data_IF_957707922366
#
_entry.id   IF_957707922366
#
_cell.length_a   1.000
_cell.length_b   1.000
_cell.length_c   1.000
_cell.angle_alpha   90.00
_cell.angle_beta   90.00
_cell.angle_gamma   90.00
#
_symmetry.space_group_name_H-M   'P 1'
#
loop_
_entity.id
_entity.type
_entity.pdbx_description
1 polymer ?
#
# COMPACT_ATOMS: atom_id res chain seq x y z
N UNK A 1 -27.33 -47.43 -61.61
CA UNK A 1 -26.57 -46.08 -61.77
C UNK A 1 -27.18 -45.41 -59.90
N UNK A 2 -28.61 -45.43 -59.43
CA UNK A 2 -28.71 -45.38 -58.35
C UNK A 2 -28.51 -45.64 -56.93
N UNK A 3 -27.42 -46.42 -56.76
CA UNK A 3 -26.45 -46.99 -55.52
C UNK A 3 -25.27 -45.98 -55.24
N UNK A 4 -24.68 -45.48 -56.78
CA UNK A 4 -23.66 -44.29 -56.27
C UNK A 4 -23.72 -43.13 -55.94
N UNK A 5 -24.71 -42.55 -56.65
CA UNK A 5 -25.33 -41.27 -55.65
C UNK A 5 -25.57 -41.09 -54.30
N UNK A 6 -26.01 -42.39 -53.57
CA UNK A 6 -26.26 -42.11 -52.39
C UNK A 6 -25.31 -42.20 -51.44
N UNK A 7 -23.61 -42.81 -51.88
CA UNK A 7 -22.43 -42.87 -51.46
C UNK A 7 -22.02 -41.48 -51.51
N UNK A 8 -22.08 -40.28 -52.26
CA UNK A 8 -21.54 -38.87 -51.87
C UNK A 8 -22.23 -38.16 -51.28
N UNK A 9 -23.45 -38.17 -50.96
CA UNK A 9 -24.06 -37.50 -49.97
C UNK A 9 -23.99 -37.78 -48.72
N UNK A 10 -23.51 -39.09 -48.41
CA UNK A 10 -23.30 -38.74 -47.23
C UNK A 10 -21.83 -38.07 -46.37
N UNK A 11 -20.67 -38.23 -47.36
CA UNK A 11 -19.38 -37.64 -47.40
C UNK A 11 -19.27 -36.19 -47.20
N UNK A 12 -20.39 -35.23 -47.61
CA UNK A 12 -20.21 -34.05 -46.91
C UNK A 12 -20.87 -33.56 -46.06
N UNK A 13 -21.43 -34.30 -45.32
CA UNK A 13 -22.02 -33.90 -44.02
C UNK A 13 -21.24 -33.77 -42.95
N UNK A 14 -19.93 -34.73 -42.92
CA UNK A 14 -19.10 -34.72 -42.24
C UNK A 14 -17.75 -33.92 -41.82
N UNK A 15 -17.55 -33.05 -42.98
CA UNK A 15 -16.57 -31.53 -42.66
C UNK A 15 -16.74 -30.66 -41.71
N UNK A 16 -17.41 -30.52 -41.51
CA UNK A 16 -18.30 -29.52 -40.86
C UNK A 16 -18.67 -29.04 -39.43
N UNK A 17 -18.09 -30.33 -38.55
CA UNK A 17 -18.00 -30.12 -37.16
C UNK A 17 -16.65 -29.63 -36.30
N UNK A 18 -15.53 -29.22 -37.30
CA UNK A 18 -14.54 -28.84 -36.60
C UNK A 18 -13.74 -27.70 -36.53
N UNK A 19 -14.35 -26.71 -36.00
CA UNK A 19 -13.95 -25.87 -36.09
C UNK A 19 -14.87 -24.66 -34.98
N UNK A 20 -15.31 -24.99 -34.03
CA UNK A 20 -15.40 -23.77 -33.26
C UNK A 20 -14.46 -22.75 -32.62
N UNK A 21 -14.11 -21.39 -32.81
CA UNK A 21 -13.64 -20.59 -32.49
C UNK A 21 -13.27 -20.60 -30.75
N UNK A 22 -12.44 -21.07 -30.62
CA UNK A 22 -12.37 -20.64 -28.93
C UNK A 22 -12.29 -19.57 -28.94
N UNK A 23 -13.53 -18.99 -28.21
CA UNK A 23 -13.11 -17.57 -27.51
C UNK A 23 -12.81 -16.77 -27.39
N UNK A 24 -11.69 -16.19 -28.32
CA UNK A 24 -10.37 -15.46 -27.94
C UNK A 24 -10.78 -14.66 -27.10
N UNK A 25 -9.82 -14.74 -25.43
CA UNK A 25 -10.17 -13.79 -24.36
C UNK A 25 -10.18 -12.35 -25.31
N UNK A 26 -10.73 -11.37 -25.05
CA UNK A 26 -10.36 -9.99 -25.03
C UNK A 26 -9.09 -9.54 -24.45
N UNK A 27 -8.32 -8.93 -25.25
CA UNK A 27 -7.50 -7.68 -24.58
C UNK A 27 -7.71 -7.22 -23.17
N UNK A 28 -6.71 -7.16 -21.76
CA UNK A 28 -7.29 -6.21 -21.26
C UNK A 28 -5.91 -5.05 -20.65
N UNK A 29 -6.65 -4.12 -20.54
CA UNK A 29 -5.62 -2.75 -20.51
C UNK A 29 -6.12 -1.51 -19.25
N UNK A 30 -4.99 -1.49 -18.78
CA UNK A 30 -5.35 -0.48 -17.42
C UNK A 30 -4.33 0.24 -17.51
N UNK A 31 -4.39 1.81 -16.67
CA UNK A 31 -3.00 2.70 -16.79
C UNK A 31 -2.80 2.24 -14.99
N UNK A 32 -1.32 2.56 -14.99
CA UNK A 32 -0.73 2.42 -13.68
C UNK A 32 -0.74 3.28 -13.21
N UNK A 33 -0.13 3.04 -11.86
CA UNK A 33 0.05 4.71 -11.07
C UNK A 33 1.64 5.41 -11.35
N UNK A 34 2.05 4.97 -12.68
CA UNK A 34 3.25 6.21 -13.41
C UNK A 34 2.57 6.26 -14.67
N UNK A 35 1.44 5.88 -14.75
CA UNK A 35 0.70 6.63 -15.88
C UNK A 35 0.86 6.08 -17.04
N UNK A 36 1.62 4.97 -17.10
CA UNK A 36 1.71 4.17 -18.26
C UNK A 36 0.61 3.11 -18.71
N UNK A 37 0.06 2.38 -19.64
CA UNK A 37 -1.18 1.95 -20.27
C UNK A 37 -0.40 0.37 -20.09
N UNK A 38 -0.60 -0.43 -19.46
CA UNK A 38 -0.30 -1.86 -19.53
C UNK A 38 -1.43 -2.66 -20.14
N UNK A 39 -0.71 -3.41 -21.41
CA UNK A 39 -2.01 -4.51 -22.05
C UNK A 39 -1.78 -6.05 -21.88
N UNK A 40 -2.35 -6.80 -22.04
CA UNK A 40 -1.89 -8.32 -22.25
C UNK A 40 -3.21 -8.67 -22.76
N UNK A 41 -2.74 -9.26 -23.57
CA UNK A 41 -3.47 -10.21 -24.72
C UNK A 41 -4.87 -10.82 -24.25
N UNK A 42 -4.54 -11.55 -23.06
CA UNK A 42 -5.38 -12.02 -22.19
C UNK A 42 -5.18 -11.86 -20.71
N UNK A 43 -6.24 -11.97 -19.68
CA UNK A 43 -5.54 -11.90 -18.16
C UNK A 43 -4.57 -12.82 -17.91
N UNK A 44 -3.48 -12.41 -16.92
CA UNK A 44 -2.10 -13.06 -16.62
C UNK A 44 -3.11 -13.93 -15.69
N UNK A 45 -2.18 -15.52 -16.22
CA UNK A 45 -2.31 -16.23 -15.50
C UNK A 45 -1.01 -16.40 -14.37
N UNK A 46 0.10 -15.97 -14.71
CA UNK A 46 1.63 -16.23 -14.20
C UNK A 46 1.84 -14.97 -13.46
N UNK A 47 1.52 -14.46 -12.19
CA UNK A 47 2.28 -13.11 -11.89
C UNK A 47 3.16 -13.50 -10.39
N UNK A 48 3.76 -12.26 -10.73
CA UNK A 48 5.37 -11.96 -9.71
C UNK A 48 5.03 -10.87 -8.69
N UNK A 49 4.92 -10.87 -7.87
CA UNK A 49 5.47 -9.73 -7.09
C UNK A 49 6.81 -8.99 -6.31
N UNK A 50 6.54 -7.93 -6.79
CA UNK A 50 8.50 -7.34 -6.14
C UNK A 50 8.14 -6.22 -4.99
N UNK A 51 7.29 -6.69 -4.32
CA UNK A 51 6.61 -5.91 -2.99
C UNK A 51 5.74 -7.22 -1.93
N UNK A 52 5.97 -6.80 -0.53
CA UNK A 52 4.75 -7.06 0.32
C UNK A 52 3.57 -6.82 -0.20
N UNK A 53 2.92 -5.21 0.21
CA UNK A 53 1.94 -4.75 -0.39
C UNK A 53 1.36 -4.99 -1.54
N UNK A 54 1.93 -5.11 -2.75
CA UNK A 54 1.92 -5.71 -3.79
C UNK A 54 1.25 -6.86 -4.34
N UNK A 55 2.16 -7.80 -3.07
CA UNK A 55 1.36 -9.24 -2.45
C UNK A 55 -0.20 -9.59 -2.05
N UNK A 56 -0.06 -8.36 -1.18
CA UNK A 56 -1.42 -8.54 -0.63
C UNK A 56 -2.44 -7.93 -1.39
N UNK A 57 -2.42 -6.91 -2.34
CA UNK A 57 -3.43 -6.41 -3.85
C UNK A 57 -3.02 -7.41 -4.38
N UNK A 58 -2.46 -8.34 -4.60
CA UNK A 58 -2.88 -9.49 -6.00
C UNK A 58 -3.77 -10.64 -5.32
N UNK A 59 -3.55 -10.33 -4.16
CA UNK A 59 -4.00 -11.66 -3.03
C UNK A 59 -5.82 -10.99 -2.85
N UNK A 60 -5.51 -9.83 -2.36
CA UNK A 60 -7.42 -9.59 -2.38
C UNK A 60 -8.24 -8.75 -3.54
N UNK A 61 -7.42 -8.71 -4.41
CA UNK A 61 -7.84 -8.22 -5.84
C UNK A 61 -8.50 -10.14 -7.11
N UNK A 62 -8.36 -11.41 -5.36
CA UNK A 62 -8.68 -12.48 -6.49
C UNK A 62 -7.56 -13.16 -7.41
N UNK A 63 -5.97 -13.03 -7.02
CA UNK A 63 -5.40 -13.12 -8.28
C UNK A 63 -4.45 -13.83 -7.43
N UNK A 64 -4.49 -14.51 -6.14
CA UNK A 64 -3.60 -15.49 -5.31
C UNK A 64 -3.16 -16.46 -6.08
N UNK A 65 -4.55 -17.57 -6.54
CA UNK A 65 -3.71 -18.81 -7.18
C UNK A 65 -2.84 -18.47 -8.45
N UNK A 66 -2.74 -17.07 -9.26
CA UNK A 66 -1.69 -16.62 -9.89
C UNK A 66 -0.70 -16.10 -9.41
N UNK A 67 -0.47 -16.10 -8.41
CA UNK A 67 0.91 -15.87 -7.68
C UNK A 67 2.05 -16.98 -7.98
N UNK A 68 3.55 -16.78 -8.90
CA UNK A 68 4.11 -17.57 -9.29
C UNK A 68 5.09 -17.73 -8.45
N UNK A 69 5.50 -16.15 -7.55
CA UNK A 69 6.91 -15.25 -7.15
C UNK A 69 6.78 -14.23 -6.41
N UNK A 70 7.26 -14.28 -5.68
CA UNK A 70 7.49 -12.49 -4.34
C UNK A 70 8.83 -12.97 -3.70
N UNK A 71 8.94 -11.38 -3.66
CA UNK A 71 10.05 -11.24 -3.36
C UNK A 71 10.05 -11.18 -1.27
N UNK A 72 11.23 -11.05 -0.53
CA UNK A 72 11.22 -11.46 0.55
C UNK A 72 10.37 -10.45 1.43
N UNK A 73 9.84 -10.90 2.56
CA UNK A 73 8.55 -10.40 3.52
C UNK A 73 7.37 -10.27 3.08
N UNK A 74 7.08 -10.83 1.69
CA UNK A 74 5.63 -11.35 1.04
C UNK A 74 4.96 -12.02 2.03
N UNK A 75 4.41 -11.85 3.41
CA UNK A 75 4.05 -12.71 4.60
C UNK A 75 2.68 -12.94 5.00
N UNK A 76 1.86 -11.81 4.12
CA UNK A 76 0.16 -12.12 4.17
C UNK A 76 -0.14 -12.16 2.89
N UNK A 77 -1.28 -12.59 2.87
CA UNK A 77 -1.76 -13.82 3.71
C UNK A 77 -0.65 -14.49 3.92
N UNK A 78 -1.40 -15.56 5.18
CA UNK A 78 -0.22 -16.87 5.02
C UNK A 78 0.12 -17.80 4.01
N UNK A 79 -0.54 -17.93 3.30
CA UNK A 79 -0.17 -18.28 1.84
C UNK A 79 0.64 -17.62 1.20
N UNK A 80 0.78 -16.90 0.86
CA UNK A 80 1.99 -16.33 0.40
C UNK A 80 3.46 -16.35 1.20
N UNK A 81 3.57 -17.64 1.98
CA UNK A 81 4.91 -17.73 2.65
C UNK A 81 5.40 -19.08 1.71
N UNK A 82 4.42 -19.57 1.37
CA UNK A 82 4.48 -20.96 0.43
C UNK A 82 5.74 -20.18 -0.77
N UNK A 83 5.06 -19.17 -1.34
CA UNK A 83 5.58 -18.69 -2.94
C UNK A 83 7.11 -18.76 -2.62
N UNK A 84 7.57 -19.30 -4.05
CA UNK A 84 8.57 -18.93 -4.53
C UNK A 84 9.06 -17.73 -4.57
N UNK A 85 10.78 -17.50 -3.66
CA UNK A 85 11.33 -16.24 -3.54
C UNK A 85 12.21 -15.85 -4.21
N UNK A 86 11.92 -14.26 -5.18
CA UNK A 86 12.76 -14.28 -5.77
C UNK A 86 13.67 -12.48 -5.56
N UNK A 87 14.45 -13.16 -4.62
CA UNK A 87 15.38 -12.06 -3.91
C UNK A 87 14.51 -11.01 -2.93
N UNK A 88 15.14 -9.86 -2.77
CA UNK A 88 14.16 -8.57 -2.32
C UNK A 88 13.93 -7.63 -2.96
N UNK A 89 13.05 -6.47 -2.49
CA UNK A 89 12.82 -5.55 -3.53
C UNK A 89 13.49 -5.00 -3.93
N UNK A 90 14.75 -4.66 -3.17
CA UNK A 90 16.05 -4.34 -3.86
C UNK A 90 16.99 -4.61 -4.23
N UNK A 91 16.90 -6.02 -4.50
CA UNK A 91 18.06 -7.17 -5.16
C UNK A 91 16.97 -8.23 -5.40
N UNK A 92 16.45 -8.37 -6.88
CA UNK A 92 15.94 -9.39 -7.21
C UNK A 92 17.07 -10.54 -8.03
N UNK A 93 16.52 -11.78 -7.73
CA UNK A 93 16.88 -12.62 -8.76
C UNK A 93 16.30 -12.54 -10.66
N UNK A 94 17.08 -11.84 -11.29
CA UNK A 94 16.20 -11.81 -12.57
C UNK A 94 16.05 -13.19 -13.25
N UNK A 95 17.36 -14.28 -13.19
CA UNK A 95 17.03 -15.19 -13.41
C UNK A 95 16.06 -16.05 -13.25
N UNK A 96 15.64 -16.22 -12.02
CA UNK A 96 14.51 -16.98 -11.09
C UNK A 96 12.72 -16.57 -11.94
N UNK A 97 13.38 -14.71 -11.50
CA UNK A 97 11.71 -14.25 -12.64
C UNK A 97 11.74 -14.27 -13.83
N UNK A 98 12.73 -14.75 -14.47
CA UNK A 98 12.82 -15.03 -16.02
C UNK A 98 12.55 -17.02 -16.33
N UNK A 99 12.96 -17.51 -15.04
CA UNK A 99 12.69 -18.83 -15.19
C UNK A 99 11.19 -19.34 -14.86
N UNK A 100 10.57 -18.58 -14.25
CA UNK A 100 9.14 -18.85 -13.67
C UNK A 100 8.07 -18.19 -14.35
N UNK A 101 8.71 -17.94 -16.02
CA UNK A 101 7.81 -17.24 -16.76
C UNK A 101 6.68 -16.59 -16.37
N UNK A 102 6.97 -15.47 -16.47
CA UNK A 102 5.98 -14.56 -15.71
C UNK A 102 5.08 -13.70 -17.03
N UNK A 103 3.91 -13.36 -16.93
CA UNK A 103 2.66 -12.83 -17.91
C UNK A 103 2.66 -11.53 -17.39
N UNK A 104 2.83 -11.06 -16.18
CA UNK A 104 3.11 -9.83 -15.48
C UNK A 104 3.66 -9.62 -14.15
N UNK A 105 4.31 -8.62 -14.18
CA UNK A 105 5.11 -8.56 -12.85
C UNK A 105 4.68 -7.39 -12.28
N UNK A 106 4.05 -7.50 -11.09
CA UNK A 106 3.43 -6.22 -10.14
C UNK A 106 4.67 -5.64 -9.48
N UNK A 107 5.25 -4.03 -9.58
CA UNK A 107 6.45 -3.82 -9.50
C UNK A 107 5.67 -2.50 -8.03
N UNK A 108 6.84 -2.15 -7.31
CA UNK A 108 6.51 -1.06 -6.59
C UNK A 108 8.06 -0.06 -6.96
N UNK A 109 7.64 1.58 -7.71
CA UNK A 109 8.84 1.78 -8.52
C UNK A 109 9.93 2.34 -7.18
N UNK A 110 9.37 2.94 -6.67
CA UNK A 110 10.20 3.52 -5.08
C UNK A 110 11.17 2.72 -4.14
N UNK A 111 10.87 1.44 -4.08
CA UNK A 111 11.26 0.47 -3.31
C UNK A 111 11.84 -0.60 -4.24
N UNK A 112 12.20 -0.56 -5.68
CA UNK A 112 12.57 -1.57 -6.32
C UNK A 112 13.48 -0.72 -7.03
N UNK A 113 14.82 -1.84 -7.59
CA UNK A 113 15.83 -0.93 -8.65
C UNK A 113 15.67 -1.03 -9.34
N UNK A 114 15.75 0.34 -9.98
CA UNK A 114 15.14 1.04 -11.28
C UNK A 114 15.87 0.23 -12.46
N UNK A 115 17.48 -0.15 -12.47
CA UNK A 115 17.71 -0.85 -13.15
C UNK A 115 17.52 -2.36 -13.79
N UNK A 116 17.16 -3.10 -12.55
CA UNK A 116 16.57 -4.27 -12.40
C UNK A 116 15.34 -3.96 -13.49
N UNK A 117 14.32 -3.05 -12.99
CA UNK A 117 12.89 -2.84 -13.29
C UNK A 117 13.47 -2.97 -15.12
N UNK A 118 14.24 -2.04 -15.15
CA UNK A 118 14.59 -1.86 -17.01
C UNK A 118 14.84 -2.97 -17.68
N UNK A 119 15.46 -4.06 -16.51
CA UNK A 119 16.25 -5.09 -17.39
C UNK A 119 15.30 -6.52 -17.69
N UNK A 120 14.01 -5.88 -17.10
CA UNK A 120 12.78 -6.80 -16.70
C UNK A 120 11.78 -6.27 -18.58
N UNK A 121 11.77 -5.07 -18.27
CA UNK A 121 11.16 -4.33 -18.97
C UNK A 121 11.73 -4.57 -20.88
N UNK A 122 12.86 -4.62 -20.67
CA UNK A 122 13.80 -5.11 -22.25
C UNK A 122 13.48 -6.72 -22.68
N UNK A 123 13.67 -7.24 -21.52
CA UNK A 123 13.14 -8.76 -21.83
C UNK A 123 11.49 -8.70 -22.52
N UNK A 124 10.67 -8.17 -22.54
CA UNK A 124 9.42 -7.73 -22.72
C UNK A 124 8.31 -8.52 -22.02
N UNK A 125 8.36 -8.21 -20.53
CA UNK A 125 7.82 -8.76 -19.58
C UNK A 125 6.92 -7.88 -18.93
N UNK A 126 5.80 -7.23 -18.91
CA UNK A 126 4.78 -6.45 -18.27
C UNK A 126 4.97 -6.00 -17.18
N UNK A 127 5.03 -5.01 -16.93
CA UNK A 127 4.97 -4.74 -15.42
C UNK A 127 3.65 -3.47 -15.53
N UNK A 128 3.42 -3.36 -14.38
CA UNK A 128 2.31 -3.02 -13.55
C UNK A 128 3.16 -2.13 -11.94
N UNK A 129 2.98 -0.72 -12.18
CA UNK A 129 3.30 0.05 -11.34
C UNK A 129 2.51 0.16 -10.32
N UNK A 130 2.44 -0.40 -9.23
CA UNK A 130 1.83 0.04 -7.57
C UNK A 130 2.30 1.09 -6.88
N UNK A 131 2.26 2.22 -6.51
CA UNK A 131 2.80 3.25 -6.19
C UNK A 131 1.44 3.96 -5.44
N UNK A 132 0.66 3.54 -4.66
CA UNK A 132 -0.76 4.90 -4.31
C UNK A 132 0.11 5.88 -3.63
N UNK A 133 -0.29 7.04 -4.06
CA UNK A 133 -0.07 8.33 -3.08
C UNK A 133 -1.20 8.69 -2.03
N UNK A 134 -2.00 8.30 -2.70
CA UNK A 134 -3.37 8.85 -1.60
C UNK A 134 -4.10 7.15 -1.22
N UNK A 135 -4.97 7.37 0.01
CA UNK A 135 -5.59 6.38 0.46
C UNK A 135 -6.41 5.92 -0.73
N UNK A 136 -7.05 6.75 -1.15
CA UNK A 136 -8.06 6.27 -2.21
C UNK A 136 -7.43 5.33 -3.11
N UNK A 137 -6.05 5.82 -3.41
CA UNK A 137 -5.51 4.37 -4.08
C UNK A 137 -5.13 3.44 -4.56
N UNK A 138 -5.43 2.98 -3.72
CA UNK A 138 -5.24 1.37 -2.94
C UNK A 138 -6.38 0.70 -3.85
N UNK A 139 -7.64 0.84 -3.59
CA UNK A 139 -8.85 0.68 -4.24
C UNK A 139 -9.00 0.76 -5.54
N UNK A 140 -8.41 1.91 -6.22
CA UNK A 140 -8.21 2.12 -7.78
C UNK A 140 -7.05 1.11 -7.79
N UNK A 141 -6.18 0.47 -7.28
CA UNK A 141 -5.17 -0.53 -7.56
C UNK A 141 -5.64 -1.62 -7.56
N UNK A 142 -6.50 -2.44 -6.74
CA UNK A 142 -7.25 -3.32 -6.51
C UNK A 142 -8.20 -3.84 -8.17
N UNK A 143 -8.81 -2.30 -8.33
CA UNK A 143 -9.92 -2.46 -9.64
C UNK A 143 -8.85 -2.94 -10.73
N UNK A 144 -7.58 -1.99 -10.96
CA UNK A 144 -7.04 -2.00 -12.60
C UNK A 144 -6.36 -3.71 -12.06
N UNK A 145 -5.53 -3.74 -10.93
CA UNK A 145 -5.14 -5.59 -10.68
C UNK A 145 -6.53 -6.54 -11.47
N UNK A 146 -7.47 -6.37 -10.88
CA UNK A 146 -9.00 -7.49 -10.98
C UNK A 146 -9.09 -7.22 -12.77
N UNK A 147 -8.80 -6.30 -13.32
CA UNK A 147 -8.73 -6.39 -14.91
C UNK A 147 -7.49 -7.32 -15.44
N UNK A 148 -6.69 -6.85 -15.33
CA UNK A 148 -5.14 -7.43 -15.46
C UNK A 148 -5.61 -8.84 -15.15
N UNK A 149 -6.16 -9.09 -13.95
CA UNK A 149 -6.21 -10.67 -13.38
C UNK A 149 -7.28 -11.83 -13.91
N UNK A 150 -8.42 -11.00 -14.74
CA UNK A 150 -9.92 -11.53 -14.84
C UNK A 150 -10.14 -11.80 -13.58
N UNK A 151 -10.28 -11.20 -12.55
CA UNK A 151 -10.68 -11.18 -11.08
C UNK A 151 -11.76 -10.10 -10.57
N UNK A 152 -12.36 -9.43 -11.40
CA UNK A 152 -12.92 -8.03 -11.33
C UNK A 152 -14.46 -7.75 -10.63
N UNK A 153 -15.01 -9.15 -10.48
CA UNK A 153 -15.88 -8.89 -9.48
C UNK A 153 -15.49 -8.91 -7.95
N UNK A 154 -14.49 -10.15 -7.53
CA UNK A 154 -13.66 -10.36 -6.53
C UNK A 154 -12.44 -8.95 -6.16
N UNK A 155 -12.21 -8.25 -7.38
CA UNK A 155 -11.33 -6.91 -6.75
C UNK A 155 -12.33 -5.67 -6.28
N UNK A 156 -13.79 -5.66 -7.19
CA UNK A 156 -14.31 -4.54 -6.78
C UNK A 156 -15.10 -4.85 -5.45
N UNK A 157 -15.14 -5.90 -5.13
CA UNK A 157 -15.92 -6.23 -3.76
C UNK A 157 -14.61 -6.04 -2.63
N UNK A 158 -13.81 -5.85 -2.92
CA UNK A 158 -12.11 -5.73 -2.14
C UNK A 158 -12.06 -4.05 -2.21
N UNK A 159 -12.14 -3.83 -3.17
CA UNK A 159 -12.17 -1.58 -3.07
C UNK A 159 -13.22 -1.41 -2.67
N UNK A 160 -14.40 -2.12 -2.87
CA UNK A 160 -15.98 -1.28 -2.04
C UNK A 160 -15.21 -1.31 -0.63
N UNK A 161 -15.03 -2.84 -0.31
CA UNK A 161 -15.36 -2.50 1.53
C UNK A 161 -14.06 -1.86 2.01
N UNK A 162 -13.01 -1.40 1.21
CA UNK A 162 -11.86 -0.91 1.73
C UNK A 162 -12.59 1.20 1.60
N UNK A 163 -13.21 1.26 0.64
CA UNK A 163 -13.41 2.60 0.28
C UNK A 163 -14.72 2.81 1.63
N UNK A 164 -15.64 1.69 1.77
CA UNK A 164 -16.49 1.84 2.72
C UNK A 164 -15.71 2.18 4.05
N UNK A 165 -14.71 1.47 4.44
CA UNK A 165 -13.78 1.34 5.71
C UNK A 165 -13.59 2.73 5.56
N UNK A 166 -12.48 4.19 4.62
CA UNK A 166 -11.68 4.50 4.38
C UNK A 166 -12.87 5.70 5.25
N UNK A 167 -14.03 6.25 3.90
CA UNK A 167 -15.31 6.72 4.39
C UNK A 167 -16.02 6.73 5.84
N UNK A 168 -15.58 5.69 6.63
CA UNK A 168 -15.83 5.41 8.00
C UNK A 168 -14.86 6.24 8.81
N UNK A 169 -13.86 5.87 8.53
CA UNK A 169 -12.73 6.75 9.43
C UNK A 169 -12.60 8.42 8.82
N UNK A 170 -12.79 8.77 7.37
CA UNK A 170 -12.93 9.93 7.56
C UNK A 170 -14.12 11.03 7.91
N UNK A 171 -15.12 10.25 7.84
CA UNK A 171 -16.56 10.48 8.44
C UNK A 171 -16.09 11.00 9.88
N UNK A 172 -15.84 10.17 10.56
CA UNK A 172 -15.20 10.22 11.88
C UNK A 172 -14.34 11.43 12.30
N UNK A 173 -13.41 11.31 11.48
CA UNK A 173 -11.74 11.98 12.40
C UNK A 173 -12.21 13.16 11.34
N UNK A 174 -12.00 13.73 10.29
CA UNK A 174 -11.71 14.12 9.50
C UNK A 174 -12.05 16.23 9.60
N UNK A 175 -13.42 16.18 10.75
CA UNK A 175 -13.72 17.25 11.31
C UNK A 175 -12.82 17.63 12.65
N UNK A 176 -11.74 16.71 13.32
CA UNK A 176 -11.90 16.72 14.71
C UNK A 176 -10.54 18.31 14.50
N UNK A 177 -10.50 18.62 15.83
CA UNK A 177 -9.57 19.59 15.96
C UNK A 177 -8.25 19.00 15.80
N UNK A 178 -7.41 19.95 14.73
CA UNK A 178 -6.04 19.28 14.18
C UNK A 178 -5.08 19.37 14.87
N UNK A 179 -4.32 18.21 14.99
CA UNK A 179 -3.11 17.44 15.53
C UNK A 179 -2.04 17.38 14.97
N UNK A 180 -0.99 18.15 15.74
CA UNK A 180 0.25 18.70 15.02
C UNK A 180 1.28 16.94 14.84
N UNK A 181 1.95 16.45 14.12
CA UNK A 181 1.90 15.01 13.61
C UNK A 181 3.82 15.44 13.45
N UNK A 182 4.64 14.63 13.88
CA UNK A 182 5.78 14.28 13.11
C UNK A 182 5.84 12.56 12.91
N UNK A 183 5.96 12.52 11.71
CA UNK A 183 6.00 11.01 11.49
C UNK A 183 7.56 10.55 11.24
N UNK A 184 7.96 10.39 12.38
CA UNK A 184 9.44 9.69 12.11
C UNK A 184 9.60 7.82 11.58
N UNK A 185 9.76 7.89 10.47
CA UNK A 185 10.63 6.99 9.35
C UNK A 185 11.60 6.12 9.60
N UNK A 186 12.28 6.81 10.48
CA UNK A 186 14.36 6.54 10.17
C UNK A 186 14.91 6.80 11.36
N UNK A 187 15.83 6.07 12.28
CA UNK A 187 16.16 7.01 13.60
C UNK A 187 17.53 7.77 12.88
N UNK A 188 18.37 7.45 12.07
CA UNK A 188 19.88 7.75 12.11
C UNK A 188 19.68 7.49 10.27
N UNK A 189 20.26 8.05 9.51
CA UNK A 189 19.76 9.65 9.69
C UNK A 189 18.24 10.00 10.11
N UNK A 190 17.70 10.85 10.49
CA UNK A 190 16.48 10.88 11.19
C UNK A 190 15.63 11.69 10.01
N UNK A 191 14.65 10.59 9.13
CA UNK A 191 14.06 10.33 8.46
C UNK A 191 12.24 10.79 8.47
N UNK A 192 12.06 11.52 7.70
CA UNK A 192 10.27 11.62 8.04
C UNK A 192 9.42 11.70 6.41
N UNK A 193 8.11 12.25 6.83
CA UNK A 193 7.61 12.27 4.95
C UNK A 193 7.16 13.49 4.92
N UNK A 194 7.21 14.01 3.40
CA UNK A 194 6.18 15.40 2.94
C UNK A 194 4.71 14.80 2.50
N UNK A 195 3.99 15.70 2.81
CA UNK A 195 2.23 16.13 2.63
C UNK A 195 1.69 14.92 1.54
N UNK A 196 3.14 14.92 -0.13
CA UNK A 196 3.04 13.95 -1.26
C UNK A 196 2.95 12.33 -0.69
N UNK A 197 3.25 12.24 0.41
CA UNK A 197 3.26 10.72 0.87
C UNK A 197 2.14 10.11 1.42
N UNK A 198 1.40 8.56 1.17
CA UNK A 198 0.47 8.15 1.63
C UNK A 198 -0.33 8.38 2.73
N UNK A 199 1.23 8.30 4.09
CA UNK A 199 1.09 8.39 5.62
C UNK A 199 0.72 9.92 5.87
N UNK A 200 0.89 10.59 5.04
CA UNK A 200 0.84 12.22 4.89
C UNK A 200 -1.03 12.42 4.70
N UNK A 201 -1.38 11.87 3.65
CA UNK A 201 -2.94 11.78 3.09
C UNK A 201 -3.51 11.02 4.55
N UNK A 202 -3.18 9.91 5.41
CA UNK A 202 -3.58 8.71 6.59
C UNK A 202 -3.99 9.80 7.54
N UNK A 203 -2.46 10.23 8.05
CA UNK A 203 -2.67 12.02 8.96
C UNK A 203 -3.40 12.86 8.57
N UNK A 204 -3.88 13.43 7.66
CA UNK A 204 -4.94 14.52 7.25
C UNK A 204 -6.54 13.66 7.49
N UNK A 205 -6.15 12.39 6.88
CA UNK A 205 -7.92 11.49 6.99
C UNK A 205 -8.06 11.47 8.92
N UNK A 206 -6.93 11.23 9.36
CA UNK A 206 -7.21 11.53 11.15
C UNK A 206 -7.17 12.59 11.56
N UNK A 207 -7.32 13.83 10.80
CA UNK A 207 -7.66 15.58 11.54
C UNK A 207 -6.38 15.35 11.73
N UNK A 208 -5.49 15.16 11.29
CA UNK A 208 -3.52 15.47 11.43
C UNK A 208 -3.01 16.69 10.72
N UNK A 209 -1.77 17.17 10.96
CA UNK A 209 -1.31 17.87 9.90
C UNK A 209 0.26 17.05 9.99
N UNK A 210 1.11 17.13 9.14
CA UNK A 210 2.53 16.71 8.99
C UNK A 210 3.04 17.63 9.54
N UNK A 211 4.00 17.92 10.05
CA UNK A 211 4.27 19.32 10.58
C UNK A 211 6.13 19.43 9.27
N UNK A 212 6.35 18.70 8.61
CA UNK A 212 6.86 18.15 7.37
C UNK A 212 6.48 18.42 5.98
N UNK A 213 5.32 18.45 6.05
CA UNK A 213 3.97 18.37 4.81
C UNK A 213 4.80 19.20 3.42
N UNK A 214 5.11 20.08 3.55
CA UNK A 214 5.64 21.31 2.54
C UNK A 214 7.16 20.85 2.51
N UNK A 215 7.67 19.93 2.44
CA UNK A 215 9.50 19.54 1.98
C UNK A 215 9.48 19.12 0.93
N UNK A 216 10.24 19.11 0.14
CA UNK A 216 9.89 18.87 -1.41
C UNK A 216 10.53 17.08 -1.74
N UNK A 217 11.08 17.08 -0.35
CA UNK A 217 11.21 15.28 -0.90
C UNK A 217 10.57 14.53 -0.57
N UNK A 218 10.61 13.42 -0.98
CA UNK A 218 9.20 12.69 -0.57
C UNK A 218 10.11 11.88 0.91
N UNK A 219 10.65 11.90 1.29
CA UNK A 219 11.39 10.81 2.24
C UNK A 219 12.79 12.08 2.87
N UNK A 220 12.34 13.09 2.92
CA UNK A 220 13.51 14.20 3.53
C UNK A 220 14.42 13.49 4.76
N UNK A 221 15.29 14.07 4.71
CA UNK A 221 15.99 14.49 6.59
C UNK A 221 15.93 15.45 7.23
N UNK A 222 15.78 15.21 8.18
CA UNK A 222 15.49 16.87 9.16
C UNK A 222 16.63 16.45 10.31
N UNK A 223 16.59 17.46 10.77
CA UNK A 223 17.43 17.57 12.18
C UNK A 223 16.65 17.06 13.43
N UNK A 224 17.40 17.04 14.37
CA UNK A 224 16.57 17.23 15.91
C UNK A 224 16.07 18.13 16.05
N UNK A 225 16.50 19.22 15.64
CA UNK A 225 16.68 20.61 16.27
C UNK A 225 15.31 21.37 15.77
N UNK A 226 15.23 21.22 14.17
CA UNK A 226 14.14 20.97 13.58
C UNK A 226 12.98 20.32 13.87
N UNK A 227 12.78 18.91 14.25
CA UNK A 227 11.38 18.70 14.96
C UNK A 227 10.86 19.59 16.44
N UNK A 228 12.60 19.81 17.13
CA UNK A 228 12.00 20.45 18.44
C UNK A 228 11.27 21.83 18.00
N UNK A 229 11.96 22.51 17.10
CA UNK A 229 11.08 23.88 17.04
C UNK A 229 9.94 24.02 16.16
N UNK A 230 9.29 22.76 15.60
CA UNK A 230 8.56 22.71 15.35
C UNK A 230 7.49 21.97 15.93
N UNK A 231 7.97 21.50 17.45
CA UNK A 231 7.23 21.51 18.65
C UNK A 231 5.48 20.47 18.40
N UNK A 232 5.90 19.06 17.77
CA UNK A 232 4.42 18.90 17.41
C UNK A 232 3.73 18.19 18.23
N UNK A 233 2.56 18.05 18.46
CA UNK A 233 1.62 17.51 19.48
C UNK A 233 1.90 15.67 19.81
N UNK A 234 2.13 15.29 18.37
CA UNK A 234 2.00 13.72 18.55
C UNK A 234 3.32 13.60 17.69
N UNK A 235 4.14 12.04 17.94
CA UNK A 235 5.39 12.11 17.70
C UNK A 235 5.17 10.12 17.59
N UNK A 236 5.13 10.26 15.60
CA UNK A 236 4.95 8.80 15.42
C UNK A 236 5.84 7.83 14.51
N UNK A 237 5.39 6.74 14.95
CA UNK A 237 6.69 5.65 14.21
C UNK A 237 6.19 4.08 13.64
N UNK A 238 6.63 3.82 12.82
CA UNK A 238 5.97 2.20 12.17
C UNK A 238 7.02 1.67 13.25
N UNK A 239 6.66 0.48 13.58
CA UNK A 239 7.18 -0.28 14.60
C UNK A 239 7.17 -1.92 14.23
N UNK A 240 7.85 -2.69 14.27
CA UNK A 240 7.65 -4.08 13.39
C UNK A 240 6.68 -5.22 14.65
N UNK A 241 5.38 -5.68 14.36
CA UNK A 241 4.92 -6.48 15.72
C UNK A 241 4.47 -5.27 16.77
N UNK A 242 4.08 -3.88 16.37
CA UNK A 242 3.46 -3.59 17.65
C UNK A 242 1.53 -3.69 17.38
N UNK A 243 2.00 -4.83 18.28
CA UNK A 243 0.48 -4.70 19.00
C UNK A 243 0.30 -4.60 20.10
N UNK A 244 -0.75 -3.04 20.24
CA UNK A 244 -0.42 -2.02 21.30
C UNK A 244 0.28 -2.25 22.52
N UNK A 245 1.73 -1.46 22.16
CA UNK A 245 2.35 -1.46 23.58
C UNK A 245 2.07 -1.42 25.15
N UNK A 246 2.48 -2.33 25.95
CA UNK A 246 2.24 -1.94 26.97
C UNK A 246 2.56 -0.46 27.47
N UNK A 247 1.64 0.55 28.13
CA UNK A 247 2.23 1.22 28.06
C UNK A 247 3.42 1.97 29.14
N UNK A 248 4.41 0.99 29.36
CA UNK A 248 5.48 0.69 29.75
C UNK A 248 6.84 0.37 28.60
N UNK A 249 6.08 -0.17 27.74
CA UNK A 249 7.52 -0.75 27.09
C UNK A 249 8.24 0.15 26.62
N UNK A 250 9.48 0.16 26.25
CA UNK A 250 10.31 1.48 26.04
C UNK A 250 10.35 1.17 23.86
N UNK A 251 9.39 2.28 23.22
CA UNK A 251 9.79 2.13 21.78
C UNK A 251 11.20 2.80 21.72
N UNK A 252 11.94 1.78 21.49
CA UNK A 252 13.36 1.80 20.78
C UNK A 252 13.74 3.13 20.33
N UNK A 253 13.11 3.02 19.08
CA UNK A 253 13.01 4.57 18.18
C UNK A 253 12.78 5.79 18.76
N UNK A 254 11.39 6.00 19.79
CA UNK A 254 11.22 6.94 20.28
C UNK A 254 11.56 7.59 21.24
N UNK A 255 12.60 7.14 21.96
CA UNK A 255 13.09 6.60 23.54
C UNK A 255 14.11 8.65 23.69
N UNK A 256 14.81 9.04 22.23
CA UNK A 256 15.30 9.76 22.70
C UNK A 256 14.51 11.10 22.37
N UNK A 257 13.26 11.21 22.14
CA UNK A 257 12.65 11.89 22.26
C UNK A 257 12.34 12.55 23.95
N UNK A 258 12.70 11.78 24.82
CA UNK A 258 12.41 12.25 26.13
C UNK A 258 13.47 12.97 26.75
N UNK A 259 15.11 13.13 26.01
CA UNK A 259 15.24 14.45 26.00
C UNK A 259 15.12 15.91 26.04
N UNK A 260 14.00 15.98 25.73
CA UNK A 260 13.74 17.11 25.49
C UNK A 260 11.80 17.61 25.88
N UNK A 261 12.02 17.05 27.62
CA UNK A 261 10.58 16.99 28.36
C UNK A 261 9.94 17.94 28.10
N UNK A 262 9.51 19.62 27.25
CA UNK A 262 9.16 21.04 27.16
C UNK A 262 8.78 20.36 25.87
N UNK A 263 9.11 19.69 24.49
CA UNK A 263 8.16 19.35 23.61
C UNK A 263 7.01 18.65 23.69
N UNK A 264 5.51 19.57 23.18
CA UNK A 264 4.32 18.93 23.55
C UNK A 264 4.26 17.56 23.13
N UNK A 265 4.13 17.01 22.40
CA UNK A 265 4.60 15.60 22.34
C UNK A 265 4.88 14.52 23.32
N UNK A 266 6.09 15.43 24.15
CA UNK A 266 6.96 14.05 25.22
C UNK A 266 6.14 14.88 26.67
N UNK A 267 5.49 16.27 26.69
CA UNK A 267 5.78 16.60 28.25
C UNK A 267 4.28 15.93 27.96
N UNK A 268 2.74 15.73 27.05
CA UNK A 268 1.81 15.12 26.98
C UNK A 268 1.90 13.19 26.66
N UNK A 269 3.12 12.68 26.60
CA UNK A 269 3.52 11.33 26.11
C UNK A 269 2.37 10.86 25.77
N UNK A 270 2.39 11.57 23.94
CA UNK A 270 1.88 11.70 22.88
C UNK A 270 2.80 10.67 21.92
N UNK A 271 3.65 10.01 22.48
CA UNK A 271 4.60 9.09 21.99
C UNK A 271 3.86 7.65 20.98
N UNK A 272 3.68 7.57 19.81
CA UNK A 272 3.08 6.48 19.35
C UNK A 272 3.86 5.53 18.22
N UNK A 273 3.75 4.22 18.84
CA UNK A 273 4.13 3.37 17.45
C UNK A 273 3.20 2.71 16.65
N UNK A 274 3.10 2.69 15.66
CA UNK A 274 1.91 1.32 14.88
C UNK A 274 2.23 0.67 14.00
N UNK A 275 1.86 -0.67 13.58
CA UNK A 275 2.42 -1.89 13.17
C UNK A 275 2.45 -1.09 11.76
N UNK A 276 4.19 -1.70 11.87
CA UNK A 276 4.52 -1.29 10.63
C UNK A 276 4.50 -1.79 8.77
N UNK A 277 4.03 -3.41 9.48
CA UNK A 277 2.90 -3.95 8.25
C UNK A 277 1.48 -3.99 7.68
N UNK A 278 1.07 -3.02 8.64
CA UNK A 278 -0.10 -1.97 8.56
C UNK A 278 -0.09 -0.83 7.84
N UNK A 279 0.70 -0.24 8.07
CA UNK A 279 0.73 1.93 7.98
C UNK A 279 1.82 2.21 6.82
N UNK A 280 3.09 1.22 6.85
CA UNK A 280 4.24 1.67 5.83
C UNK A 280 3.64 0.42 4.36
N UNK A 281 2.81 -0.76 4.41
CA UNK A 281 2.41 -1.09 3.60
C UNK A 281 1.11 -0.77 2.48
N UNK A 282 1.01 0.35 1.69
CA UNK A 282 0.12 0.51 1.02
C UNK A 282 -0.64 -0.41 0.47
N UNK A 283 -1.39 -1.16 1.06
CA UNK A 283 -2.21 -2.27 0.32
C UNK A 283 -3.44 -2.52 1.28
N UNK A 284 -5.00 -3.62 1.11
CA UNK A 284 -5.93 -3.62 1.90
C UNK A 284 -5.67 -3.33 3.19
N UNK A 285 -4.94 -3.63 3.97
CA UNK A 285 -4.67 -3.70 5.26
C UNK A 285 -4.38 -2.22 5.90
N UNK A 286 -3.90 -1.36 4.65
CA UNK A 286 -3.35 0.30 5.26
C UNK A 286 -4.50 0.67 6.54
N UNK A 287 -6.13 -0.22 5.70
CA UNK A 287 -6.90 1.25 6.56
C UNK A 287 -7.00 0.60 7.94
N UNK A 288 -6.87 -0.31 8.39
CA UNK A 288 -6.50 -1.14 10.04
C UNK A 288 -5.13 0.36 10.38
N UNK A 289 -3.90 0.12 9.81
CA UNK A 289 -3.02 1.13 10.21
C UNK A 289 -3.71 2.26 10.65
N UNK A 290 -4.55 3.35 9.58
CA UNK A 290 -4.99 4.23 9.37
C UNK A 290 -6.26 3.98 10.79
N UNK A 291 -7.10 3.20 11.25
CA UNK A 291 -7.79 3.35 12.18
C UNK A 291 -7.04 3.02 13.34
N UNK A 292 -5.78 2.71 13.62
CA UNK A 292 -4.66 2.75 14.89
C UNK A 292 -4.58 4.45 14.76
N UNK A 293 -3.67 4.51 13.80
CA UNK A 293 -4.05 6.08 13.57
C UNK A 293 -4.67 7.34 14.53
N UNK A 294 -5.78 7.34 13.45
CA UNK A 294 -6.69 8.03 14.04
C UNK A 294 -7.09 7.92 15.81
N UNK A 295 -7.16 6.67 16.30
CA UNK A 295 -6.91 6.61 17.91
C UNK A 295 -6.18 7.00 18.70
N UNK A 296 -4.41 6.95 17.86
CA UNK A 296 -3.68 7.50 18.49
C UNK A 296 -4.17 9.32 18.33
N UNK A 297 -4.37 9.89 17.46
CA UNK A 297 -4.73 11.15 17.03
C UNK A 297 -6.28 11.75 18.28
N UNK A 298 -7.02 10.99 19.07
CA UNK A 298 -7.67 11.01 19.51
C UNK A 298 -7.23 11.02 21.00
N UNK A 299 -6.21 10.07 21.06
CA UNK A 299 -5.61 9.99 22.32
C UNK A 299 -5.06 11.61 22.34
N UNK A 300 -4.35 11.93 21.89
CA UNK A 300 -3.53 12.93 21.65
C UNK A 300 -4.22 14.34 22.01
N UNK A 301 -5.31 14.59 21.01
CA UNK A 301 -6.57 15.12 21.58
C UNK A 301 -7.50 15.51 23.15
N UNK A 302 -7.18 13.96 23.90
CA UNK A 302 -8.13 13.85 25.11
C UNK A 302 -6.88 14.35 26.10
N UNK A 303 -5.84 14.58 25.41
CA UNK A 303 -4.50 15.32 26.47
C UNK A 303 -4.15 16.82 26.64
N UNK A 304 -4.90 17.11 25.85
CA UNK A 304 -4.87 18.84 25.94
C UNK A 304 -5.36 19.14 27.02
N UNK A 305 -5.38 20.39 27.69
CA UNK A 305 -5.47 21.14 28.59
C UNK A 305 -7.24 21.46 28.70
N UNK A 306 -7.97 21.51 29.22
CA UNK A 306 -8.94 21.87 28.98
C UNK A 306 -8.98 23.59 28.93
N UNK A 307 -9.61 23.76 27.72
CA UNK A 307 -9.97 25.36 27.19
C UNK A 307 -10.59 26.23 28.27
N UNK A 308 -9.77 26.68 29.69
CA UNK A 308 -10.81 27.23 30.41
C UNK A 308 -10.25 27.20 31.86
N UNK A 309 -8.82 27.44 31.95
CA UNK A 309 -8.00 27.64 32.79
C UNK A 309 -7.17 29.10 32.65
N UNK A 310 -6.96 29.67 31.53
CA UNK A 310 -6.49 30.72 31.50
C UNK A 310 -6.81 32.21 31.47
N UNK A 311 -8.03 32.32 32.58
CA UNK A 311 -8.75 33.33 32.42
C UNK A 311 -9.12 33.60 33.72
N UNK A 312 -8.12 33.63 34.60
CA UNK A 312 -8.62 33.98 35.91
C UNK A 312 -7.44 34.15 37.11
N UNK A 313 -6.19 35.04 36.49
CA UNK A 313 -5.05 35.36 37.40
C UNK A 313 -4.61 36.90 37.24
N UNK A 314 -5.86 38.09 36.63
CA UNK A 314 -4.85 39.43 36.18
C UNK A 314 -6.30 40.14 36.81
N UNK A 315 -6.70 40.39 38.75
CA UNK A 315 -6.92 41.33 39.21
C UNK A 315 -7.20 41.31 40.68
N UNK A 316 -6.20 41.24 41.46
CA UNK A 316 -6.15 41.51 42.68
C UNK A 316 -4.48 41.82 43.14
N UNK A 317 -4.15 43.46 43.23
CA UNK A 317 -3.55 44.28 43.51
C UNK A 317 -2.46 45.00 42.47
#
# INVERSE_FOLDING_TARGET
MRKLVEALTLAIAFAWAAGSPLPARAAVSVVDDAGRTVTLAQPAARVISLAPHTTELVYAAGGGARLVGAVSYSDYPPEANALPRVGSNSALDLERIVALRPELIVVWRHGNDTRQLDKLRALGIPLFVSEPHKVDDVATNLERLGTLLGTESTARAAAQRYRDEIARLRARYAARPVVSVFYQVWDRPLLTLNGAHIVSDAIALCGGRNVFGELAARVPTVSVEAVVAANPEAIVTAAKGATAPSPDAPLPDLARWRAWPRMTAVARGNLFAIDGDLINRPGPRLAEGIDALCRDLETARAKRPASGAAAGASDAH
#
